data_IF_052982968921
#
_entry.id   IF_052982968921
#
_cell.length_a   1.000
_cell.length_b   1.000
_cell.length_c   1.000
_cell.angle_alpha   90.00
_cell.angle_beta   90.00
_cell.angle_gamma   90.00
#
_symmetry.space_group_name_H-M   'P 1'
#
loop_
_entity.id
_entity.type
_entity.pdbx_description
1 polymer ?
#
# COMPACT_ATOMS: atom_id res chain seq x y z
N UNK A 1 19.64 -11.26 8.46
CA UNK A 1 18.05 -10.71 8.15
C UNK A 1 16.74 -11.11 9.15
N UNK A 2 16.71 -12.38 9.71
CA UNK A 2 15.79 -13.10 10.53
C UNK A 2 15.67 -12.34 11.74
N UNK A 3 17.19 -12.41 12.35
CA UNK A 3 17.71 -11.57 13.78
C UNK A 3 17.06 -10.47 13.91
N UNK A 4 17.44 -9.88 12.76
CA UNK A 4 16.95 -8.07 12.76
C UNK A 4 15.58 -7.98 12.61
N UNK A 5 14.53 -8.41 12.08
CA UNK A 5 13.41 -8.91 12.20
C UNK A 5 12.74 -9.17 13.70
N UNK A 6 13.65 -10.22 14.15
CA UNK A 6 13.39 -10.06 15.37
C UNK A 6 13.69 -9.40 16.64
N UNK A 7 14.57 -8.48 16.55
CA UNK A 7 15.04 -7.61 17.48
C UNK A 7 14.65 -6.30 17.00
N UNK A 8 13.64 -5.87 16.10
CA UNK A 8 12.93 -4.33 15.75
C UNK A 8 11.07 -5.04 16.19
N UNK A 9 10.66 -5.90 16.37
CA UNK A 9 9.64 -6.98 16.77
C UNK A 9 9.21 -6.53 18.17
N UNK A 10 10.66 -7.05 19.09
CA UNK A 10 10.71 -7.01 20.51
C UNK A 10 10.94 -5.51 20.68
N UNK A 11 11.72 -4.90 20.38
CA UNK A 11 11.31 -3.32 20.16
C UNK A 11 10.03 -2.52 20.52
N UNK A 12 9.36 -2.67 19.19
CA UNK A 12 8.26 -2.64 19.33
C UNK A 12 6.76 -3.18 19.81
N UNK A 13 7.21 -4.29 20.54
CA UNK A 13 6.37 -5.40 21.18
C UNK A 13 6.11 -5.14 22.71
N UNK A 14 7.89 -4.39 22.86
CA UNK A 14 7.98 -4.90 24.31
C UNK A 14 7.28 -4.00 25.18
N UNK A 15 7.39 -2.45 24.70
CA UNK A 15 7.12 -1.22 26.22
C UNK A 15 5.40 -1.38 25.66
N UNK A 16 5.23 -2.15 24.90
CA UNK A 16 3.24 -1.97 24.54
C UNK A 16 3.18 -3.14 25.63
N UNK A 17 3.66 -3.91 25.81
CA UNK A 17 3.10 -5.24 26.46
C UNK A 17 3.12 -4.66 28.27
N UNK A 18 4.72 -3.81 28.38
CA UNK A 18 4.72 -3.45 29.76
C UNK A 18 3.84 -2.54 30.12
N UNK A 19 3.47 -1.35 28.95
CA UNK A 19 2.27 -0.54 29.48
C UNK A 19 1.24 -0.94 29.78
N UNK A 20 0.70 -2.06 28.80
CA UNK A 20 -0.44 -2.72 29.04
C UNK A 20 -0.97 -3.37 30.73
N UNK A 21 0.40 -4.49 30.84
CA UNK A 21 0.67 -4.97 31.97
C UNK A 21 0.23 -4.00 32.90
N UNK A 22 0.70 -2.76 32.94
CA UNK A 22 0.87 -1.83 33.75
C UNK A 22 -0.49 -1.27 34.28
N UNK A 23 -1.42 -0.48 33.33
CA UNK A 23 -2.66 0.07 32.91
C UNK A 23 -3.60 -0.93 33.74
N UNK A 24 -3.53 -2.16 33.26
CA UNK A 24 -4.58 -3.06 33.70
C UNK A 24 -4.69 -3.60 35.41
N UNK A 25 -3.02 -3.39 35.90
CA UNK A 25 -2.78 -3.48 37.08
C UNK A 25 -3.20 -2.05 38.14
N UNK A 26 -3.32 -1.15 37.89
CA UNK A 26 -3.74 -0.13 38.47
C UNK A 26 -5.60 -0.11 38.41
N UNK A 27 -6.11 -0.28 39.28
CA UNK A 27 -7.29 -0.07 39.94
C UNK A 27 -8.15 1.13 39.81
N UNK A 28 -9.08 1.03 38.64
CA UNK A 28 -9.84 1.90 37.71
C UNK A 28 -10.94 2.85 38.83
N UNK A 29 -10.37 3.19 39.92
CA UNK A 29 -11.60 3.60 40.59
C UNK A 29 -11.39 5.45 40.27
N UNK A 30 -10.61 6.01 39.76
CA UNK A 30 -10.71 7.18 39.31
C UNK A 30 -10.29 7.73 37.69
N UNK A 31 -10.39 7.06 36.71
CA UNK A 31 -9.80 7.78 35.68
C UNK A 31 -9.99 9.09 34.95
N UNK A 32 -8.79 9.81 35.15
CA UNK A 32 -9.28 10.94 34.62
C UNK A 32 -8.95 11.10 33.50
N UNK A 33 -9.71 12.07 32.49
CA UNK A 33 -9.79 12.61 30.96
C UNK A 33 -8.66 12.43 30.16
N UNK A 34 -7.53 12.93 31.62
CA UNK A 34 -5.94 13.26 30.90
C UNK A 34 -5.80 11.57 30.92
N UNK A 35 -5.43 10.90 31.81
CA UNK A 35 -5.28 9.31 31.57
C UNK A 35 -5.84 8.79 30.56
N UNK A 36 -7.30 8.76 30.12
CA UNK A 36 -7.60 8.14 28.98
C UNK A 36 -6.91 8.25 27.67
N UNK A 37 -6.78 10.33 27.72
CA UNK A 37 -5.96 11.14 26.07
C UNK A 37 -4.52 10.15 26.01
N UNK A 38 -3.84 9.89 27.15
CA UNK A 38 -2.82 9.74 27.20
C UNK A 38 -2.64 7.62 26.76
N UNK A 39 -4.02 7.02 27.11
CA UNK A 39 -3.67 5.56 26.78
C UNK A 39 -4.33 5.49 25.13
N UNK A 40 -4.87 6.76 25.14
CA UNK A 40 -5.07 6.39 23.88
C UNK A 40 -4.11 6.85 22.69
N UNK A 41 -3.38 8.24 23.06
CA UNK A 41 -1.91 8.43 22.70
C UNK A 41 -0.73 6.90 22.14
N UNK A 42 -0.68 6.90 23.57
CA UNK A 42 0.12 5.42 23.70
C UNK A 42 -0.20 3.96 22.67
N UNK A 43 -1.42 3.96 22.23
CA UNK A 43 -2.12 3.14 21.67
C UNK A 43 -2.15 3.25 20.05
N UNK A 44 -2.17 4.77 19.63
CA UNK A 44 -2.14 5.01 18.49
C UNK A 44 -0.96 5.24 17.91
N UNK A 45 0.46 5.55 18.82
CA UNK A 45 1.28 5.24 18.33
C UNK A 45 2.04 3.84 18.14
N UNK A 46 1.85 3.21 18.81
CA UNK A 46 1.59 1.35 19.06
C UNK A 46 1.29 0.91 17.55
N UNK A 47 0.07 1.65 16.98
CA UNK A 47 -0.30 0.56 15.67
C UNK A 47 0.66 1.42 14.52
N UNK A 48 0.49 2.13 15.17
CA UNK A 48 1.80 3.27 13.78
C UNK A 48 2.99 2.63 13.82
N UNK A 49 3.63 2.32 14.93
CA UNK A 49 4.95 1.23 15.22
C UNK A 49 4.97 0.17 14.58
N UNK A 50 3.98 -0.61 14.59
CA UNK A 50 3.44 -1.90 14.24
C UNK A 50 3.15 -1.88 12.47
N UNK A 51 2.45 -0.60 11.78
CA UNK A 51 2.44 -0.23 10.51
C UNK A 51 3.40 -0.17 9.88
N UNK A 52 4.39 0.37 10.22
CA UNK A 52 6.15 1.06 10.58
C UNK A 52 7.03 -0.04 10.04
N UNK A 53 6.43 -0.88 11.05
CA UNK A 53 7.72 -2.38 11.43
C UNK A 53 7.50 -2.98 9.71
N UNK A 54 6.29 -3.19 9.32
CA UNK A 54 5.92 -3.74 8.25
C UNK A 54 6.47 -3.50 6.93
N UNK A 55 6.16 -1.99 6.99
CA UNK A 55 7.24 -1.15 5.48
C UNK A 55 8.75 -1.41 6.00
N UNK A 56 9.07 -1.63 7.27
CA UNK A 56 10.92 -1.61 7.05
C UNK A 56 11.24 -3.10 7.17
N UNK A 57 10.30 -4.02 7.21
CA UNK A 57 10.50 -5.48 6.84
C UNK A 57 10.35 -5.64 5.36
N UNK A 58 9.57 -4.96 4.58
CA UNK A 58 9.46 -5.06 3.13
C UNK A 58 10.51 -4.52 2.45
N UNK A 59 11.12 -3.26 2.77
CA UNK A 59 12.51 -2.63 2.76
C UNK A 59 13.96 -3.34 2.99
N UNK A 60 14.24 -4.14 4.33
CA UNK A 60 14.95 -5.09 4.69
C UNK A 60 14.68 -6.52 3.77
N UNK A 61 13.98 -6.61 2.97
CA UNK A 61 13.48 -7.81 2.21
C UNK A 61 14.31 -7.57 0.76
N UNK A 62 13.68 -6.20 0.45
CA UNK A 62 14.11 -5.85 -1.09
C UNK A 62 15.50 -5.46 -0.98
N UNK A 63 16.25 -5.19 -0.14
CA UNK A 63 17.34 -4.56 -0.20
C UNK A 63 18.52 -5.89 0.29
N UNK A 64 17.80 -6.73 1.29
CA UNK A 64 19.02 -8.09 1.33
C UNK A 64 18.89 -9.26 0.60
N UNK A 65 17.19 -9.43 -0.01
CA UNK A 65 17.04 -10.45 -1.30
C UNK A 65 16.94 -10.63 -2.27
N UNK A 66 17.74 -10.64 -3.06
CA UNK A 66 17.97 -10.88 -4.86
C UNK A 66 16.69 -11.49 -5.29
N UNK A 67 16.09 -13.13 -4.74
CA UNK A 67 15.16 -13.33 -5.24
C UNK A 67 13.87 -12.59 -5.05
N UNK A 68 14.01 -11.79 -4.29
CA UNK A 68 12.79 -11.05 -3.65
C UNK A 68 12.26 -9.70 -4.52
N UNK A 69 13.58 -9.26 -4.60
CA UNK A 69 13.61 -8.21 -5.68
C UNK A 69 12.94 -8.58 -6.99
N UNK A 70 13.40 -9.92 -7.57
CA UNK A 70 13.34 -10.12 -8.88
C UNK A 70 11.79 -10.63 -8.77
N UNK A 71 11.27 -11.23 -7.82
CA UNK A 71 9.50 -11.17 -7.54
C UNK A 71 8.98 -9.70 -7.59
N UNK A 72 9.52 -8.68 -6.76
CA UNK A 72 9.01 -7.50 -6.86
C UNK A 72 8.80 -6.56 -8.15
N UNK A 73 9.98 -7.07 -8.68
CA UNK A 73 9.80 -6.41 -10.02
C UNK A 73 8.99 -7.15 -11.39
N UNK A 74 9.21 -8.28 -11.05
CA UNK A 74 7.96 -8.95 -12.14
C UNK A 74 6.41 -8.39 -12.07
N UNK A 75 6.58 -8.44 -10.20
CA UNK A 75 4.48 -8.01 -10.26
C UNK A 75 4.64 -6.99 -10.42
N UNK A 76 5.03 -6.02 -10.63
CA UNK A 76 5.40 -4.23 -10.83
C UNK A 76 5.07 -4.55 -12.61
N UNK A 77 6.07 -5.20 -12.95
CA UNK A 77 6.04 -5.11 -14.73
C UNK A 77 4.85 -5.59 -15.13
N UNK A 78 4.59 -7.04 -14.28
CA UNK A 78 2.52 -7.31 -14.75
C UNK A 78 1.66 -6.13 -14.89
N UNK A 79 1.80 -5.42 -13.09
CA UNK A 79 0.77 -4.71 -13.14
C UNK A 79 0.41 -3.76 -14.13
N UNK A 80 2.12 -2.77 -14.00
CA UNK A 80 2.50 -1.64 -15.12
C UNK A 80 2.01 -2.16 -16.34
N UNK A 81 2.42 -2.90 -17.27
CA UNK A 81 1.91 -3.44 -19.04
C UNK A 81 0.76 -3.72 -18.03
N UNK A 82 -0.42 -4.27 -17.75
CA UNK A 82 -1.38 -4.57 -17.60
C UNK A 82 -2.82 -3.21 -17.68
N UNK A 83 -2.01 -2.39 -16.82
CA UNK A 83 -2.43 -0.72 -16.85
C UNK A 83 -2.26 -0.39 -18.89
N UNK A 84 -1.14 -0.56 -19.12
CA UNK A 84 -1.06 0.47 -20.46
C UNK A 84 -2.10 -0.61 -21.67
N UNK A 85 -1.95 -1.81 -21.24
CA UNK A 85 -2.92 -2.67 -22.09
C UNK A 85 -3.98 -2.27 -22.23
N UNK A 86 -4.68 -2.40 -20.83
CA UNK A 86 -6.08 -2.02 -20.45
C UNK A 86 -6.52 -0.50 -21.08
N UNK A 87 -5.49 0.49 -20.98
CA UNK A 87 -5.50 1.86 -21.73
C UNK A 87 -5.67 1.83 -23.14
N UNK A 88 -4.65 0.99 -23.71
CA UNK A 88 -4.52 0.87 -25.21
C UNK A 88 -5.85 0.26 -25.72
N UNK A 89 -6.69 -0.55 -25.44
CA UNK A 89 -7.83 -1.21 -25.58
C UNK A 89 -8.96 -0.05 -25.32
N UNK A 90 -9.13 0.97 -24.34
CA UNK A 90 -10.10 1.34 -24.09
C UNK A 90 -10.00 2.99 -25.42
N UNK A 91 -8.69 3.28 -25.83
CA UNK A 91 -8.67 4.21 -26.64
C UNK A 91 -8.68 3.77 -28.10
N UNK A 92 -8.51 2.47 -28.29
CA UNK A 92 -8.92 1.89 -29.98
C UNK A 92 -10.65 1.32 -30.34
N UNK A 93 -11.17 1.52 -28.90
CA UNK A 93 -12.72 1.26 -29.39
C UNK A 93 -13.05 2.47 -28.91
N UNK A 94 -12.49 3.61 -29.33
CA UNK A 94 -12.93 4.98 -29.32
C UNK A 94 -13.24 5.81 -30.78
N UNK A 95 -12.19 5.15 -31.95
CA UNK A 95 -11.98 5.71 -32.77
C UNK A 95 -12.90 4.75 -33.81
N UNK A 96 -14.02 5.09 -33.90
CA UNK A 96 -15.32 5.15 -35.18
C UNK A 96 -15.40 5.56 -36.16
N UNK A 97 -14.95 5.01 -37.47
CA UNK A 97 -14.66 5.94 -38.82
C UNK A 97 -15.66 6.42 -39.09
N UNK A 98 -16.31 7.96 -38.84
CA UNK A 98 -17.43 8.84 -39.56
C UNK A 98 -16.40 8.62 -40.93
N UNK A 99 -17.62 8.15 -41.54
CA UNK A 99 -17.06 7.65 -43.04
C UNK A 99 -17.14 9.44 -43.87
N UNK A 100 -16.26 9.26 -44.19
CA UNK A 100 -15.68 10.42 -45.12
C UNK A 100 -16.46 9.63 -46.29
N UNK A 101 -17.26 10.27 -46.73
CA UNK A 101 -18.51 10.87 -47.72
C UNK A 101 -18.31 12.13 -48.58
N UNK A 102 -16.85 12.14 -49.07
CA UNK A 102 -16.37 13.64 -49.61
C UNK A 102 -17.30 13.43 -51.39
N UNK A 103 -18.15 14.03 -51.58
CA UNK A 103 -18.82 14.26 -52.92
C UNK A 103 -18.23 14.05 -53.94
N UNK A 104 -19.15 13.75 -55.30
CA UNK A 104 -19.42 14.80 -56.19
C UNK A 104 -18.56 14.07 -57.65
N UNK A 105 -18.73 13.12 -58.21
CA UNK A 105 -18.45 12.81 -59.66
C UNK A 105 -19.75 12.86 -60.47
N UNK A 106 -19.59 13.98 -61.54
CA UNK A 106 -20.73 14.66 -62.01
C UNK A 106 -20.59 13.34 -63.57
N UNK A 107 -21.92 13.59 -64.23
CA UNK A 107 -21.95 13.76 -65.77
C UNK A 107 -21.08 12.28 -66.05
N UNK A 108 -22.50 11.64 -66.89
CA UNK A 108 -22.18 11.40 -68.32
C UNK A 108 -24.14 11.14 -68.78
N UNK A 109 -24.71 12.27 -70.00
CA UNK A 109 -25.33 11.99 -70.76
C UNK A 109 -26.34 11.79 -70.74
N UNK A 110 -27.58 12.85 -71.08
CA UNK A 110 -28.25 12.79 -72.15
C UNK A 110 -29.00 14.15 -72.57
#
# INVERSE_FOLDING_TARGET
MILIRVILFVIVTFPYTCYKIYSNNISSKNVGELRAAIEHLIQVFIYSFCNLNYAVNFYLFFISSSRYRRQVKYILKKKYWRQITNWCCYNENQIQPENTLVSDENIVDE
#
